data_IF_647755580179
#
_entry.id   IF_647755580179
#
_cell.length_a   1.000
_cell.length_b   1.000
_cell.length_c   1.000
_cell.angle_alpha   90.00
_cell.angle_beta   90.00
_cell.angle_gamma   90.00
#
_symmetry.space_group_name_H-M   'P 1'
#
loop_
_entity.id
_entity.type
_entity.pdbx_description
1 polymer ?
#
# COMPACT_ATOMS: atom_id res chain seq x y z
N UNK A 1 -37.87 -11.42 -18.21
CA UNK A 1 -37.80 -12.76 -17.38
C UNK A 1 -36.12 -13.20 -18.32
N UNK A 2 -35.35 -13.29 -17.63
CA UNK A 2 -33.73 -13.97 -18.31
C UNK A 2 -33.85 -15.01 -17.75
N UNK A 3 -33.37 -16.07 -18.95
CA UNK A 3 -33.69 -17.38 -19.13
C UNK A 3 -32.11 -18.09 -18.84
N UNK A 4 -32.09 -18.52 -17.49
CA UNK A 4 -30.95 -19.01 -17.06
C UNK A 4 -30.78 -19.81 -17.55
N UNK A 5 -29.33 -20.08 -18.68
CA UNK A 5 -28.79 -21.57 -19.18
C UNK A 5 -28.20 -22.33 -17.89
N UNK A 6 -28.21 -24.20 -17.96
CA UNK A 6 -27.63 -24.37 -17.16
C UNK A 6 -26.10 -24.68 -17.03
N UNK A 7 -25.02 -24.35 -16.56
CA UNK A 7 -23.90 -24.13 -16.50
C UNK A 7 -23.06 -25.55 -16.86
N UNK A 8 -22.89 -25.67 -18.07
CA UNK A 8 -22.24 -26.88 -18.20
C UNK A 8 -20.98 -27.30 -18.08
N UNK A 9 -20.23 -26.99 -18.40
CA UNK A 9 -18.53 -26.91 -18.47
C UNK A 9 -17.81 -25.83 -17.72
N UNK A 10 -16.79 -26.41 -17.23
CA UNK A 10 -15.64 -25.22 -16.87
C UNK A 10 -15.07 -24.47 -17.06
N UNK A 11 -15.31 -24.21 -18.75
CA UNK A 11 -14.97 -23.17 -19.31
C UNK A 11 -16.16 -21.88 -19.54
N UNK A 12 -17.51 -22.16 -18.98
CA UNK A 12 -18.53 -21.50 -18.60
C UNK A 12 -18.10 -20.39 -17.19
N UNK A 13 -17.62 -21.58 -15.98
CA UNK A 13 -17.71 -21.08 -15.24
C UNK A 13 -16.50 -19.94 -15.09
N UNK A 14 -15.17 -20.18 -16.18
CA UNK A 14 -13.82 -19.10 -16.16
C UNK A 14 -14.44 -18.05 -16.87
N UNK A 15 -15.62 -17.94 -17.68
CA UNK A 15 -16.06 -17.15 -18.29
C UNK A 15 -16.86 -15.90 -17.85
N UNK A 16 -17.52 -17.13 -17.16
CA UNK A 16 -18.82 -15.91 -15.73
C UNK A 16 -17.55 -15.52 -14.88
N UNK A 17 -16.62 -16.23 -14.38
CA UNK A 17 -15.32 -15.21 -13.50
C UNK A 17 -15.12 -13.97 -13.93
N UNK A 18 -14.32 -14.16 -15.22
CA UNK A 18 -14.32 -13.12 -16.07
C UNK A 18 -14.35 -12.24 -16.11
N UNK A 19 -16.03 -12.31 -16.35
CA UNK A 19 -17.52 -11.38 -16.67
C UNK A 19 -17.45 -10.79 -15.62
N UNK A 20 -17.03 -11.56 -14.18
CA UNK A 20 -17.53 -11.03 -12.64
C UNK A 20 -16.40 -9.93 -13.16
N UNK A 21 -15.12 -10.33 -12.68
CA UNK A 21 -14.17 -9.83 -12.44
C UNK A 21 -13.84 -8.60 -13.41
N UNK A 22 -14.23 -8.52 -14.59
CA UNK A 22 -14.95 -7.18 -15.44
C UNK A 22 -15.92 -6.42 -15.03
N UNK A 23 -17.23 -6.86 -14.19
CA UNK A 23 -18.25 -5.84 -14.21
C UNK A 23 -17.78 -5.23 -12.54
N UNK A 24 -17.02 -5.84 -11.41
CA UNK A 24 -16.22 -5.22 -10.19
C UNK A 24 -15.59 -4.14 -10.68
N UNK A 25 -15.11 -3.93 -11.77
CA UNK A 25 -14.47 -2.85 -12.15
C UNK A 25 -15.51 -1.36 -12.53
N UNK A 26 -16.10 -1.41 -11.53
CA UNK A 26 -16.92 -0.13 -11.19
C UNK A 26 -16.54 1.00 -11.99
N UNK A 27 -17.48 1.55 -12.98
CA UNK A 27 -17.30 2.52 -14.03
C UNK A 27 -16.67 4.05 -13.33
N UNK A 28 -15.07 3.84 -13.54
CA UNK A 28 -14.61 4.64 -12.92
C UNK A 28 -15.37 6.60 -12.86
N UNK A 29 -16.15 7.19 -12.18
CA UNK A 29 -16.30 8.54 -12.37
C UNK A 29 -15.08 8.87 -13.10
N UNK A 30 -15.37 9.68 -14.17
CA UNK A 30 -14.55 10.77 -14.67
C UNK A 30 -13.82 11.88 -13.70
N UNK A 31 -12.81 11.60 -12.93
CA UNK A 31 -11.76 12.28 -12.42
C UNK A 31 -11.12 11.48 -11.18
N UNK A 32 -11.65 10.16 -10.84
CA UNK A 32 -10.64 9.47 -10.49
C UNK A 32 -9.22 8.49 -10.94
N UNK A 33 -7.95 9.52 -10.88
CA UNK A 33 -6.77 9.18 -10.88
C UNK A 33 -6.29 7.51 -11.09
N UNK A 34 -5.88 6.32 -11.65
CA UNK A 34 -5.50 5.09 -11.49
C UNK A 34 -4.99 5.34 -10.10
N UNK A 35 -5.04 4.57 -9.12
CA UNK A 35 -4.27 4.91 -7.45
C UNK A 35 -2.93 4.24 -8.00
N UNK A 36 -2.66 3.52 -8.94
CA UNK A 36 -1.58 3.29 -9.32
C UNK A 36 -0.42 4.11 -9.94
N UNK A 37 -0.90 5.08 -10.64
CA UNK A 37 -0.15 5.97 -11.15
C UNK A 37 0.42 6.89 -9.96
N UNK A 38 -0.84 7.71 -9.05
CA UNK A 38 -0.30 7.96 -7.97
C UNK A 38 0.66 7.10 -6.82
N UNK A 39 1.08 6.05 -6.94
CA UNK A 39 2.08 5.24 -6.39
C UNK A 39 3.27 5.46 -7.06
N UNK A 40 2.90 5.15 -8.43
CA UNK A 40 4.49 5.33 -8.76
C UNK A 40 4.69 7.37 -8.95
N UNK A 41 4.37 8.14 -8.57
CA UNK A 41 4.24 9.35 -9.27
C UNK A 41 4.75 9.61 -7.38
N UNK A 42 4.26 9.44 -6.71
CA UNK A 42 4.72 9.10 -5.41
C UNK A 42 6.26 9.05 -4.66
N UNK A 43 6.53 7.05 -5.48
CA UNK A 43 7.55 6.58 -5.37
C UNK A 43 8.68 7.66 -5.75
N UNK A 44 8.84 8.23 -7.30
CA UNK A 44 9.41 8.66 -7.54
C UNK A 44 9.79 10.11 -6.73
N UNK A 45 8.94 10.87 -7.14
CA UNK A 45 8.75 11.73 -5.77
C UNK A 45 9.69 12.22 -4.66
N UNK A 46 9.15 10.95 -3.48
CA UNK A 46 10.14 10.52 -2.71
C UNK A 46 11.63 10.15 -2.93
N UNK A 47 11.85 8.92 -4.03
CA UNK A 47 13.01 8.90 -4.08
C UNK A 47 14.06 9.89 -4.73
N UNK A 48 13.40 10.48 -5.35
CA UNK A 48 14.14 12.02 -5.97
C UNK A 48 14.64 13.01 -4.73
N UNK A 49 13.10 13.55 -3.86
CA UNK A 49 13.64 14.13 -2.70
C UNK A 49 14.64 13.84 -2.05
N UNK A 50 14.56 12.25 -1.37
CA UNK A 50 15.78 11.60 -0.97
C UNK A 50 17.19 11.81 -1.25
N UNK A 51 17.24 11.40 -2.52
CA UNK A 51 18.53 11.65 -2.90
C UNK A 51 19.17 13.03 -3.33
N UNK A 52 17.96 14.00 -3.48
CA UNK A 52 18.35 15.40 -3.60
C UNK A 52 19.34 15.62 -1.86
N UNK A 53 18.26 15.63 -1.05
CA UNK A 53 18.72 15.74 0.44
C UNK A 53 19.78 14.52 0.88
N UNK A 54 20.66 13.35 0.47
CA UNK A 54 21.35 12.87 0.94
C UNK A 54 22.63 13.73 0.03
N UNK A 55 22.25 13.87 -1.21
CA UNK A 55 23.63 14.65 -1.75
C UNK A 55 24.00 16.12 -1.02
N UNK A 56 22.88 16.63 -0.65
CA UNK A 56 23.19 18.37 0.00
C UNK A 56 23.90 17.80 1.38
N UNK A 57 23.70 16.73 1.95
CA UNK A 57 24.44 16.70 3.23
C UNK A 57 25.53 15.99 3.23
N UNK A 58 25.94 15.48 2.21
CA UNK A 58 27.66 14.87 1.72
C UNK A 58 28.48 16.26 1.19
N UNK A 59 27.47 17.63 0.61
CA UNK A 59 28.23 18.67 0.61
C UNK A 59 27.84 19.21 1.37
N UNK A 60 27.82 18.63 2.70
CA UNK A 60 28.07 19.55 3.80
C UNK A 60 27.27 20.67 3.95
N UNK A 61 25.92 20.77 3.45
CA UNK A 61 25.04 21.79 3.47
C UNK A 61 23.51 20.96 3.85
N UNK A 62 22.54 21.61 4.78
CA UNK A 62 21.61 21.30 4.84
C UNK A 62 20.27 22.24 4.12
N UNK A 63 19.50 21.36 3.72
CA UNK A 63 18.15 22.40 3.27
C UNK A 63 17.46 23.66 4.17
N UNK A 64 17.51 22.98 5.54
CA UNK A 64 16.84 23.48 6.54
C UNK A 64 17.49 24.45 7.61
N UNK A 65 18.48 24.26 7.59
CA UNK A 65 19.53 24.88 8.75
C UNK A 65 20.53 25.57 7.78
N UNK A 66 21.30 26.43 8.41
CA UNK A 66 22.11 27.43 8.04
C UNK A 66 23.54 27.07 8.24
N UNK A 67 23.60 26.13 10.19
CA UNK A 67 24.97 25.81 10.28
C UNK A 67 24.26 24.33 10.70
N UNK A 68 24.61 23.35 10.54
CA UNK A 68 24.57 22.02 11.63
C UNK A 68 25.72 21.29 11.84
N UNK A 69 26.02 20.54 12.59
CA UNK A 69 27.06 20.22 12.83
C UNK A 69 27.80 18.90 11.95
N UNK A 70 28.84 18.22 11.35
CA UNK A 70 29.25 17.29 10.48
C UNK A 70 28.62 15.99 10.53
N UNK A 71 28.79 15.77 12.05
CA UNK A 71 28.13 13.95 12.65
C UNK A 71 26.53 13.96 11.98
N UNK A 72 25.76 14.76 12.73
CA UNK A 72 23.91 14.59 12.48
C UNK A 72 23.79 14.97 10.95
N UNK A 73 24.39 15.99 9.98
CA UNK A 73 24.55 15.93 8.47
C UNK A 73 25.19 13.96 7.76
N UNK A 74 26.01 13.49 8.08
CA UNK A 74 26.52 12.66 7.38
C UNK A 74 25.21 12.11 7.47
N UNK A 75 24.52 10.78 8.87
CA UNK A 75 23.87 10.60 9.14
C UNK A 75 22.86 10.42 8.36
N UNK A 76 22.09 11.60 8.62
CA UNK A 76 20.53 12.28 7.75
C UNK A 76 21.00 12.19 6.29
N UNK A 77 22.36 12.14 5.73
CA UNK A 77 22.48 11.82 3.89
C UNK A 77 22.37 10.16 3.91
N UNK A 78 23.28 9.30 4.55
CA UNK A 78 22.78 7.81 4.67
C UNK A 78 21.25 7.25 4.59
N UNK A 79 20.62 7.99 5.94
CA UNK A 79 19.12 7.17 6.21
C UNK A 79 18.67 7.34 4.71
N UNK A 80 18.78 8.92 4.49
CA UNK A 80 17.91 9.36 3.00
C UNK A 80 18.10 8.57 1.79
N UNK A 81 19.35 8.16 1.63
CA UNK A 81 20.19 7.95 0.36
C UNK A 81 19.50 6.12 1.09
N UNK A 82 19.26 5.38 1.67
CA UNK A 82 18.92 3.81 2.21
C UNK A 82 17.36 4.14 1.29
N UNK A 83 16.37 5.41 2.23
CA UNK A 83 15.28 5.19 1.72
C UNK A 83 14.62 5.35 0.46
N UNK A 84 15.69 7.10 -0.19
CA UNK A 84 16.01 7.01 -1.32
C UNK A 84 16.11 5.19 -2.46
N UNK A 85 17.04 4.50 -1.88
CA UNK A 85 17.25 3.40 -2.76
C UNK A 85 15.87 2.04 -2.50
N UNK A 86 15.38 2.00 -1.19
CA UNK A 86 13.91 1.32 -1.21
C UNK A 86 13.10 1.94 -2.10
N UNK A 87 12.35 3.20 -1.95
CA UNK A 87 11.61 4.00 -3.15
C UNK A 87 11.42 3.99 -3.94
N UNK A 88 13.29 3.77 -5.11
CA UNK A 88 13.13 3.55 -5.99
C UNK A 88 12.92 1.52 -6.57
N UNK A 89 13.65 0.77 -5.42
CA UNK A 89 13.11 -0.73 -6.10
C UNK A 89 11.97 -0.91 -5.99
N UNK A 90 11.03 -0.35 -5.00
CA UNK A 90 9.52 0.03 -5.05
C UNK A 90 8.77 0.20 -6.28
N UNK A 91 9.56 1.42 -6.92
CA UNK A 91 9.03 2.09 -8.09
C UNK A 91 9.16 1.12 -9.14
N UNK A 92 10.71 0.46 -8.99
CA UNK A 92 10.59 -0.42 -10.34
C UNK A 92 10.09 -1.86 -9.91
N UNK A 93 9.97 -1.92 -9.01
CA UNK A 93 8.98 -3.11 -8.93
C UNK A 93 7.30 -3.00 -9.61
N UNK A 94 6.86 -1.93 -9.19
CA UNK A 94 5.09 -1.45 -9.49
C UNK A 94 5.09 -1.24 -10.87
N UNK A 95 6.87 -1.40 -11.76
CA UNK A 95 6.66 -0.89 -13.15
C UNK A 95 6.56 -2.12 -14.27
N UNK A 96 7.76 -3.18 -13.31
CA UNK A 96 7.90 -4.54 -14.04
C UNK A 96 6.92 -5.60 -13.89
N UNK A 97 6.26 -5.73 -12.02
CA UNK A 97 5.72 -6.57 -12.04
C UNK A 97 4.14 -6.44 -10.82
N UNK A 98 3.24 -5.89 -11.94
CA UNK A 98 2.20 -5.73 -11.01
C UNK A 98 1.31 -6.82 -10.06
N UNK A 99 2.13 -8.24 -9.99
CA UNK A 99 1.74 -9.47 -9.35
C UNK A 99 2.58 -9.90 -7.98
N UNK A 100 3.36 -9.05 -7.85
CA UNK A 100 4.92 -10.17 -7.36
C UNK A 100 4.75 -8.44 -6.17
N UNK A 101 3.62 -8.05 -5.44
CA UNK A 101 4.24 -7.28 -4.19
C UNK A 101 4.00 -8.16 -3.20
N UNK A 102 5.12 -8.12 -2.23
CA UNK A 102 5.59 -8.58 -0.87
C UNK A 102 4.64 -7.59 0.04
N UNK A 103 4.30 -8.60 1.38
CA UNK A 103 4.23 -8.05 2.64
C UNK A 103 5.46 -7.04 2.81
N UNK A 104 6.59 -7.97 2.73
CA UNK A 104 7.41 -7.41 3.79
C UNK A 104 7.82 -6.11 2.68
N UNK A 105 8.01 -5.88 1.90
CA UNK A 105 8.21 -4.40 1.28
C UNK A 105 7.53 -3.38 1.86
N UNK A 106 5.99 -3.49 1.83
CA UNK A 106 5.73 -2.20 2.61
C UNK A 106 6.07 -1.86 4.03
N UNK A 107 6.06 -3.30 4.86
CA UNK A 107 7.00 -2.71 6.41
C UNK A 107 8.19 -2.15 6.40
N UNK A 108 8.89 -2.59 5.02
CA UNK A 108 10.10 -2.23 4.81
C UNK A 108 10.27 -0.65 4.76
N UNK A 109 9.13 -0.48 3.27
CA UNK A 109 8.87 1.15 3.05
C UNK A 109 8.59 1.71 4.25
N UNK A 110 7.66 1.21 5.36
CA UNK A 110 7.03 2.48 6.29
C UNK A 110 8.12 2.44 7.76
N UNK A 111 8.93 1.41 7.25
CA UNK A 111 10.27 1.65 8.64
C UNK A 111 10.98 2.39 8.03
N UNK A 112 11.15 2.52 6.82
CA UNK A 112 12.44 3.10 5.90
C UNK A 112 11.91 5.01 6.31
N UNK A 113 10.88 4.84 5.92
CA UNK A 113 9.93 6.28 6.36
C UNK A 113 9.88 6.95 7.68
N UNK A 114 9.49 6.21 8.57
CA UNK A 114 9.50 6.32 9.70
C UNK A 114 11.13 6.95 10.40
N UNK A 115 12.18 6.40 9.73
CA UNK A 115 13.33 6.44 9.71
C UNK A 115 13.84 7.74 9.80
N UNK A 116 13.64 7.55 8.27
CA UNK A 116 13.87 9.21 7.93
C UNK A 116 13.36 10.64 8.97
N UNK A 117 11.71 10.56 8.95
CA UNK A 117 11.07 11.20 9.82
C UNK A 117 11.63 11.30 11.21
N UNK A 118 12.02 10.43 11.63
CA UNK A 118 12.45 10.16 12.96
C UNK A 118 13.85 11.17 13.09
N UNK A 119 15.21 10.72 12.41
CA UNK A 119 15.65 11.66 11.83
C UNK A 119 16.11 12.66 11.41
N UNK A 120 15.50 13.20 10.90
CA UNK A 120 14.74 14.95 10.78
C UNK A 120 14.26 15.48 11.52
N UNK A 121 13.45 14.80 12.37
CA UNK A 121 13.08 15.18 13.87
C UNK A 121 14.25 15.18 15.11
N UNK A 122 15.41 14.49 14.77
CA UNK A 122 16.08 14.47 16.20
C UNK A 122 17.46 15.40 15.58
N UNK A 123 17.50 16.13 14.15
CA UNK A 123 18.31 17.07 13.81
C UNK A 123 17.80 18.43 13.96
N UNK A 124 16.53 18.42 14.01
CA UNK A 124 15.89 19.69 14.89
C UNK A 124 15.65 19.76 16.22
N UNK A 125 15.62 19.03 17.22
CA UNK A 125 15.79 19.36 18.23
C UNK A 125 17.37 19.63 19.02
N UNK A 126 18.40 18.88 17.82
CA UNK A 126 19.34 18.98 18.37
C UNK A 126 19.97 20.43 17.86
N UNK A 127 19.53 21.08 16.40
CA UNK A 127 19.52 22.44 16.29
C UNK A 127 19.10 23.25 16.99
N UNK A 128 17.87 23.06 17.83
CA UNK A 128 17.58 24.15 18.90
C UNK A 128 17.98 24.18 19.98
N UNK A 129 18.21 23.03 20.65
CA UNK A 129 19.17 22.72 21.98
C UNK A 129 20.54 23.32 21.82
N UNK A 130 21.08 23.91 20.31
CA UNK A 130 22.72 24.17 20.07
C UNK A 130 22.61 26.15 20.20
N UNK A 131 21.68 26.88 20.34
CA UNK A 131 21.25 28.38 20.18
C UNK A 131 22.71 28.60 20.03
N UNK A 132 23.19 28.65 21.32
CA UNK A 132 24.91 29.31 21.72
C UNK A 132 25.82 29.10 20.57
N UNK A 133 25.87 28.13 20.21
CA UNK A 133 27.13 27.66 19.00
C UNK A 133 26.30 28.60 17.80
N UNK A 134 25.01 28.44 17.39
CA UNK A 134 24.80 29.21 16.32
C UNK A 134 24.73 30.58 15.90
N UNK A 135 24.72 31.47 17.45
CA UNK A 135 24.65 32.53 17.57
C UNK A 135 26.84 33.02 17.46
N UNK A 136 26.86 32.24 17.90
CA UNK A 136 28.65 31.90 17.55
C UNK A 136 29.39 32.40 16.48
N UNK A 137 28.74 31.06 15.76
CA UNK A 137 29.03 30.64 14.19
C UNK A 137 28.40 31.88 13.54
N UNK A 138 27.01 32.28 13.41
CA UNK A 138 26.34 33.44 12.63
C UNK A 138 27.38 35.31 13.15
N UNK A 139 27.95 35.46 14.29
CA UNK A 139 28.52 36.40 14.52
C UNK A 139 30.09 36.37 13.97
N UNK A 140 30.68 35.52 13.95
CA UNK A 140 31.93 34.54 13.31
C UNK A 140 32.35 34.89 11.84
N UNK A 141 31.48 34.45 11.15
CA UNK A 141 30.86 34.31 9.48
C UNK A 141 30.77 35.52 8.62
N UNK A 142 29.59 36.54 9.82
CA UNK A 142 29.35 37.68 9.52
C UNK A 142 30.47 38.63 9.26
N UNK A 143 31.32 38.70 10.63
CA UNK A 143 32.69 39.57 10.62
C UNK A 143 33.75 38.67 9.83
N UNK A 144 33.51 37.76 9.00
CA UNK A 144 34.68 36.97 8.35
C UNK A 144 34.23 37.75 6.99
N UNK A 145 33.27 38.20 6.41
CA UNK A 145 32.59 38.30 5.07
C UNK A 145 33.03 39.91 5.10
N UNK A 146 32.68 40.32 6.11
CA UNK A 146 32.95 42.38 6.56
C UNK A 146 34.41 42.28 6.21
N UNK A 147 35.24 41.65 6.92
CA UNK A 147 36.54 41.86 6.45
C UNK A 147 37.69 41.62 5.46
N UNK A 148 36.49 40.24 4.49
CA UNK A 148 37.23 40.44 3.16
C UNK A 148 36.56 41.05 2.12
N UNK A 149 35.92 41.71 2.49
CA UNK A 149 34.84 42.67 1.67
C UNK A 149 35.61 43.95 2.25
N UNK A 150 35.85 44.61 3.42
CA UNK A 150 36.39 46.03 3.44
C UNK A 150 38.06 46.28 3.44
N UNK A 151 38.53 45.28 3.75
CA UNK A 151 40.15 45.35 3.99
C UNK A 151 40.59 46.23 5.16
N UNK A 152 39.58 46.00 6.14
CA UNK A 152 40.09 46.69 7.30
C UNK A 152 40.02 45.93 8.44
N UNK A 153 41.60 46.07 8.91
CA UNK A 153 42.22 45.20 10.23
C UNK A 153 41.38 45.71 11.44
N UNK A 154 40.78 46.67 11.41
CA UNK A 154 39.60 47.11 12.47
C UNK A 154 38.67 45.83 13.32
N UNK A 155 39.45 45.47 14.46
CA UNK A 155 38.97 44.11 15.04
C UNK A 155 37.68 45.11 15.51
N UNK A 156 36.51 44.38 14.68
CA UNK A 156 34.72 45.28 15.65
C UNK A 156 34.54 44.25 16.92
N UNK A 157 34.55 44.80 18.15
CA UNK A 157 33.73 43.57 19.21
C UNK A 157 32.56 43.02 18.75
N UNK A 158 32.95 41.67 19.12
CA UNK A 158 32.20 40.68 19.30
C UNK A 158 31.07 40.59 19.63
N UNK A 159 31.06 41.43 20.70
CA UNK A 159 30.21 41.39 22.46
C UNK A 159 28.96 41.96 21.85
N UNK A 160 28.20 42.38 20.78
CA UNK A 160 26.94 43.09 20.13
C UNK A 160 25.97 42.17 19.38
N UNK A 161 25.14 42.08 19.40
CA UNK A 161 24.30 40.90 18.33
C UNK A 161 23.85 42.44 17.12
N UNK A 162 24.74 42.45 16.71
CA UNK A 162 25.19 43.74 15.76
C UNK A 162 24.28 42.78 13.81
N UNK A 163 24.47 41.58 14.39
CA UNK A 163 23.83 41.01 13.11
C UNK A 163 22.56 40.49 13.16
N UNK A 164 21.57 40.53 14.35
CA UNK A 164 20.32 40.21 14.23
C UNK A 164 20.20 38.37 14.50
N UNK A 165 20.99 38.48 14.87
CA UNK A 165 21.09 36.84 14.73
C UNK A 165 20.36 35.95 15.43
N UNK A 166 19.78 36.36 16.69
CA UNK A 166 18.56 35.88 17.50
C UNK A 166 17.35 36.17 16.17
N UNK A 167 17.46 36.69 15.64
CA UNK A 167 16.10 37.05 14.92
C UNK A 167 16.36 35.91 13.74
N UNK A 168 17.19 35.49 13.19
CA UNK A 168 17.72 34.81 11.98
C UNK A 168 17.44 33.24 12.85
N UNK A 169 17.71 33.37 13.81
CA UNK A 169 17.72 31.79 14.24
C UNK A 169 16.53 31.53 14.80
N UNK A 170 15.53 32.56 15.17
CA UNK A 170 14.16 32.29 15.20
C UNK A 170 13.42 32.11 13.94
N UNK A 171 13.33 33.09 12.93
CA UNK A 171 12.84 32.47 11.77
C UNK A 171 13.68 31.38 11.05
N UNK A 172 14.50 30.71 10.94
CA UNK A 172 15.02 29.33 10.77
C UNK A 172 14.36 28.21 11.87
N UNK A 173 13.98 28.09 13.21
CA UNK A 173 13.36 27.69 13.84
C UNK A 173 11.73 27.64 13.32
N UNK A 174 11.47 28.70 12.93
CA UNK A 174 10.08 28.37 12.31
C UNK A 174 10.27 27.76 11.15
N UNK A 175 10.96 28.16 10.08
CA UNK A 175 11.00 27.44 8.94
C UNK A 175 11.55 25.84 9.11
N UNK A 176 11.86 25.49 9.53
CA UNK A 176 12.42 24.04 9.96
C UNK A 176 11.45 23.52 10.77
N UNK A 177 10.85 23.59 11.66
CA UNK A 177 9.56 23.45 12.30
C UNK A 177 8.97 23.09 10.98
N UNK A 178 8.46 23.97 9.84
CA UNK A 178 7.36 23.46 9.17
C UNK A 178 7.55 22.40 7.81
N UNK A 179 9.06 22.73 7.72
CA UNK A 179 9.43 21.75 7.31
C UNK A 179 9.29 20.28 7.84
N UNK A 180 9.50 20.12 9.01
CA UNK A 180 9.44 18.78 9.29
C UNK A 180 8.04 18.73 9.29
N UNK A 181 7.22 18.92 9.53
CA UNK A 181 5.91 18.75 9.68
C UNK A 181 5.29 18.53 8.32
N UNK A 182 5.49 19.15 7.03
CA UNK A 182 5.25 18.86 6.14
C UNK A 182 5.89 17.58 5.65
N UNK A 183 6.87 17.40 5.95
CA UNK A 183 8.00 15.97 5.29
C UNK A 183 6.87 14.98 5.97
N UNK A 184 6.73 15.31 7.12
CA UNK A 184 6.15 13.91 8.38
C UNK A 184 4.53 13.75 7.43
N UNK A 185 3.68 14.66 6.88
CA UNK A 185 2.23 14.53 6.50
C UNK A 185 2.66 14.18 5.12
N UNK A 186 3.47 14.44 4.14
CA UNK A 186 3.73 14.03 2.61
C UNK A 186 4.32 12.86 2.36
N UNK A 187 5.13 12.03 3.70
CA UNK A 187 6.12 10.74 3.98
C UNK A 187 4.84 9.83 4.34
N UNK A 188 4.31 10.26 5.82
CA UNK A 188 2.99 9.93 5.83
C UNK A 188 2.16 9.43 4.78
N UNK A 189 1.25 10.47 4.39
CA UNK A 189 0.34 10.41 3.10
C UNK A 189 0.32 9.61 2.24
N UNK A 190 1.96 9.37 1.33
CA UNK A 190 2.07 8.59 0.42
C UNK A 190 2.70 6.90 0.89
N UNK A 191 3.29 6.83 1.86
CA UNK A 191 3.83 5.51 2.99
C UNK A 191 2.04 5.26 2.88
N UNK A 192 0.76 5.91 3.41
CA UNK A 192 -0.17 5.19 3.96
C UNK A 192 -0.94 4.53 2.31
N UNK A 193 -0.82 5.65 1.12
CA UNK A 193 -1.03 5.24 0.10
C UNK A 193 -1.07 4.14 -0.59
N UNK A 194 0.52 3.72 -0.39
CA UNK A 194 1.65 2.97 -1.50
C UNK A 194 0.49 1.64 -0.37
N UNK A 195 0.84 1.73 0.82
CA UNK A 195 0.21 0.79 2.06
C UNK A 195 -1.17 -0.18 1.20
N UNK A 196 -1.94 0.84 1.27
CA UNK A 196 -3.38 0.73 0.56
C UNK A 196 -3.35 -0.20 -0.33
N UNK A 197 -3.09 0.26 -1.68
CA UNK A 197 -2.44 -0.07 -2.90
C UNK A 197 -2.02 -1.68 -2.43
N UNK A 198 -0.88 -1.75 -2.01
CA UNK A 198 -0.70 -2.88 -2.41
C UNK A 198 -1.55 -3.87 -1.07
N UNK A 199 -2.21 -3.58 0.06
CA UNK A 199 -3.04 -4.16 0.76
C UNK A 199 -4.27 -4.26 -0.04
N UNK A 200 -4.83 -3.62 -0.57
CA UNK A 200 -6.07 -4.00 -1.61
C UNK A 200 -5.81 -4.71 -2.55
N UNK A 201 -4.82 -5.19 -2.94
CA UNK A 201 -4.59 -6.36 -3.76
C UNK A 201 -4.27 -7.79 -2.73
N UNK A 202 -4.62 -7.80 -1.52
CA UNK A 202 -4.73 -9.00 -0.70
C UNK A 202 -5.56 -8.99 -0.03
N UNK A 203 -6.85 -8.17 -0.06
CA UNK A 203 -7.97 -8.87 0.63
C UNK A 203 -9.12 -9.42 -0.50
N UNK A 204 -8.91 -10.84 -0.82
CA UNK A 204 -9.82 -10.98 -1.81
C UNK A 204 -11.11 -11.10 -0.83
N UNK A 205 -11.93 -9.94 -1.02
CA UNK A 205 -13.29 -9.50 -0.80
C UNK A 205 -14.10 -11.21 -1.18
N UNK A 206 -13.56 -12.16 -0.49
CA UNK A 206 -14.49 -13.55 -0.72
C UNK A 206 -15.92 -12.97 -1.00
N UNK A 207 -16.96 -13.24 -1.85
CA UNK A 207 -18.32 -12.63 -1.85
C UNK A 207 -18.54 -13.33 -0.90
N UNK A 208 -18.82 -12.43 -0.07
CA UNK A 208 -20.47 -13.14 0.79
C UNK A 208 -21.49 -13.19 -0.31
N UNK A 209 -21.50 -14.16 -0.54
CA UNK A 209 -22.42 -14.73 -1.16
C UNK A 209 -23.31 -15.30 -0.17
N UNK A 210 -23.90 -14.03 -0.11
CA UNK A 210 -25.82 -14.57 0.80
C UNK A 210 -26.62 -15.56 -0.82
N UNK A 211 -26.14 -17.07 -0.41
CA UNK A 211 -26.91 -17.58 -1.11
C UNK A 211 -27.99 -17.59 0.07
N UNK A 212 -29.18 -16.85 -0.44
CA UNK A 212 -30.11 -16.71 0.05
C UNK A 212 -31.32 -18.12 -0.11
N UNK A 213 -30.88 -19.25 0.66
CA UNK A 213 -31.06 -20.76 1.25
C UNK A 213 -32.40 -20.28 0.07
N UNK A 214 -32.91 -21.45 -0.68
CA UNK A 214 -33.81 -21.78 -1.34
C UNK A 214 -35.05 -21.92 -0.69
N UNK A 215 -36.26 -21.21 -0.63
CA UNK A 215 -37.19 -21.46 0.45
C UNK A 215 -37.51 -22.92 -0.40
N UNK A 216 -38.14 -23.36 0.70
CA UNK A 216 -38.27 -25.08 0.63
C UNK A 216 -39.55 -24.95 -0.26
N UNK A 217 -40.04 -24.99 -0.96
CA UNK A 217 -41.34 -25.52 -1.79
C UNK A 217 -42.40 -25.71 -0.68
N UNK A 218 -43.05 -24.84 0.04
CA UNK A 218 -44.14 -25.69 0.95
C UNK A 218 -45.23 -26.04 -0.52
N UNK A 219 -45.10 -27.59 -0.77
CA UNK A 219 -46.35 -27.62 -1.74
C UNK A 219 -46.88 -28.73 -0.82
N UNK A 220 -47.86 -28.22 -0.45
CA UNK A 220 -49.45 -29.28 -0.26
C UNK A 220 -49.31 -30.25 0.90
N UNK A 221 -49.29 -29.84 2.08
CA UNK A 221 -49.85 -30.51 2.78
C UNK A 221 -51.41 -30.90 2.06
N UNK A 222 -51.85 -31.55 1.77
CA UNK A 222 -53.23 -31.96 1.39
C UNK A 222 -54.15 -32.77 2.85
N UNK A 223 -55.33 -31.95 2.97
CA UNK A 223 -56.08 -32.68 3.92
C UNK A 223 -56.62 -33.93 3.69
N UNK A 224 -56.37 -34.94 4.69
CA UNK A 224 -57.31 -36.36 4.94
C UNK A 224 -59.20 -35.90 4.87
N UNK A 225 -59.59 -35.74 3.95
CA UNK A 225 -60.99 -36.14 4.24
C UNK A 225 -62.03 -37.26 3.33
N UNK A 226 -62.93 -37.94 4.14
CA UNK A 226 -63.20 -39.49 3.55
C UNK A 226 -64.28 -39.41 2.26
N UNK A 227 -64.21 -40.88 1.83
CA UNK A 227 -65.28 -41.16 1.21
C UNK A 227 -65.51 -42.84 1.00
N UNK A 228 -65.80 -43.53 1.77
CA UNK A 228 -66.45 -45.11 1.60
C UNK A 228 -67.45 -45.46 -0.17
N UNK A 229 -66.81 -46.00 -0.56
CA UNK A 229 -68.02 -46.58 -1.66
C UNK A 229 -67.67 -47.42 -1.91
N UNK A 230 -68.04 -48.91 -1.65
CA UNK A 230 -67.48 -50.38 -2.46
C UNK A 230 -68.76 -51.28 -3.36
N UNK A 231 -68.61 -51.91 -4.10
CA UNK A 231 -68.06 -52.55 -5.05
C UNK A 231 -68.51 -52.55 -6.45
N UNK A 232 -68.18 -52.31 -7.39
CA UNK A 232 -69.22 -52.79 -8.78
C UNK A 232 -68.17 -52.76 -9.66
N UNK A 233 -66.88 -53.78 -10.04
CA UNK A 233 -67.67 -55.26 -10.93
C UNK A 233 -67.52 -54.93 -12.38
N UNK A 234 -65.81 -54.98 -13.27
CA UNK A 234 -65.45 -54.96 -14.20
C UNK A 234 -64.31 -55.27 -14.43
N UNK A 235 -63.93 -56.71 -15.31
CA UNK A 235 -62.94 -56.93 -15.68
C UNK A 235 -62.09 -56.10 -16.88
N UNK A 236 -60.95 -55.84 -16.79
CA UNK A 236 -60.18 -55.59 -18.13
C UNK A 236 -58.54 -55.98 -17.75
N UNK A 237 -58.27 -56.71 -18.19
CA UNK A 237 -56.87 -57.67 -19.57
C UNK A 237 -55.57 -56.97 -18.80
N UNK A 238 -54.99 -57.24 -18.25
CA UNK A 238 -53.49 -57.53 -18.34
C UNK A 238 -52.86 -57.73 -19.66
N UNK A 239 -52.32 -57.14 -19.86
CA UNK A 239 -50.68 -57.17 -21.21
C UNK A 239 -49.42 -56.73 -20.88
N UNK A 240 -48.90 -57.78 -20.40
CA UNK A 240 -47.47 -58.11 -21.06
C UNK A 240 -46.81 -56.87 -20.95
N UNK A 241 -45.93 -56.94 -19.56
CA UNK A 241 -44.58 -56.75 -20.16
C UNK A 241 -43.31 -58.02 -19.02
N UNK A 242 -42.59 -58.70 -20.35
CA UNK A 242 -42.26 -59.38 -19.68
C UNK A 242 -40.05 -59.47 -18.56
N UNK A 243 -40.24 -59.95 -18.27
CA UNK A 243 -38.63 -59.59 -17.40
C UNK A 243 -37.31 -60.05 -18.08
N UNK A 244 -36.44 -59.34 -18.37
CA UNK A 244 -34.68 -59.52 -18.59
C UNK A 244 -34.09 -59.71 -17.42
N UNK A 245 -33.43 -60.91 -16.97
CA UNK A 245 -32.34 -61.03 -15.85
C UNK A 245 -31.37 -61.09 -16.86
N UNK A 246 -30.08 -60.63 -16.20
CA UNK A 246 -28.70 -61.82 -16.46
C UNK A 246 -27.78 -60.77 -16.88
N UNK A 247 -27.21 -60.05 -16.23
CA UNK A 247 -25.38 -60.07 -16.31
C UNK A 247 -25.21 -59.47 -14.91
N UNK A 248 -24.16 -61.16 -14.75
CA UNK A 248 -23.05 -60.85 -13.67
C UNK A 248 -21.99 -60.57 -13.73
N UNK A 249 -21.35 -59.88 -13.00
CA UNK A 249 -20.20 -59.86 -12.25
C UNK A 249 -18.83 -60.15 -13.52
N UNK A 250 -17.73 -58.79 -13.38
CA UNK A 250 -16.64 -59.10 -13.48
C UNK A 250 -15.97 -58.13 -12.38
N UNK A 251 -15.23 -58.60 -10.98
CA UNK A 251 -14.21 -58.21 -9.72
C UNK A 251 -12.99 -58.19 -10.49
N UNK A 252 -12.79 -57.72 -11.24
CA UNK A 252 -10.55 -57.56 -11.00
C UNK A 252 -10.30 -56.81 -10.66
N UNK A 253 -8.95 -56.53 -9.66
CA UNK A 253 -7.92 -56.32 -9.10
C UNK A 253 -7.05 -55.25 -9.88
N UNK A 254 -6.43 -54.29 -10.03
CA UNK A 254 -4.84 -54.11 -9.86
C UNK A 254 -4.79 -52.37 -8.71
N UNK A 255 -4.45 -52.20 -7.79
CA UNK A 255 -3.42 -52.39 -7.26
C UNK A 255 -2.06 -51.32 -7.81
N UNK A 256 -1.92 -50.38 -6.80
CA UNK A 256 -0.81 -49.36 -6.28
C UNK A 256 0.11 -48.34 -7.55
N UNK A 257 0.37 -47.42 -7.56
CA UNK A 257 0.89 -46.54 -6.69
C UNK A 257 1.15 -45.16 -6.43
N UNK A 258 1.18 -44.43 -6.04
CA UNK A 258 1.58 -42.91 -5.71
C UNK A 258 2.85 -42.66 -6.25
N UNK A 259 3.73 -41.22 -6.96
CA UNK A 259 4.39 -40.46 -6.95
C UNK A 259 4.66 -39.48 -6.38
N UNK A 260 5.45 -38.87 -5.60
CA UNK A 260 6.30 -37.89 -4.77
C UNK A 260 6.60 -36.13 -6.18
N UNK A 261 6.46 -35.13 -5.18
CA UNK A 261 7.35 -34.54 -4.81
C UNK A 261 9.04 -34.45 -5.69
N UNK A 262 8.92 -32.87 -6.47
CA UNK A 262 10.43 -31.95 -6.46
C UNK A 262 9.64 -30.64 -6.18
#
# INVERSE_FOLDING_TARGET
MFQSRPIRTKDDLTKLQDQYKRSRLHPRCCGCFPNWFGSLLGCLIMSGFSFYFGVLSFMQKSPFYSKLETAPLIVFGVVNILFGLITLFTFIMIVISHRVFDRHLVYVLGLSAAAVVLDTLSNFIYFVANQKTFQQWCISDGLAQIQSDSNMDAALPIVSDYYNCQRLFNDEVKWSLLCVILMFLLYTHWTVFIATFIGKVFIPMDPMLFVTDPIPSMEAIQPHMMANIPPHGEESVYHNLKPQAGATVSSDKVLITPFDQV
#
